data_IF_056831947163
#
_entry.id   IF_056831947163
#
_cell.length_a   1.000
_cell.length_b   1.000
_cell.length_c   1.000
_cell.angle_alpha   90.00
_cell.angle_beta   90.00
_cell.angle_gamma   90.00
#
_symmetry.space_group_name_H-M   'P 1'
#
loop_
_entity.id
_entity.type
_entity.pdbx_description
1 polymer ?
#
# COMPACT_ATOMS: atom_id res chain seq x y z
N UNK A 1 -3.84 21.02 -71.12
CA UNK A 1 -3.09 19.79 -70.80
C UNK A 1 -3.04 20.15 -69.31
N UNK A 2 -3.98 19.28 -68.54
CA UNK A 2 -3.75 20.29 -67.04
C UNK A 2 -2.71 19.46 -66.18
N UNK A 3 -2.24 20.80 -65.43
CA UNK A 3 -1.08 20.53 -64.13
C UNK A 3 -1.56 19.90 -62.56
N UNK A 4 -1.34 18.90 -62.75
CA UNK A 4 -1.91 18.17 -61.00
C UNK A 4 -0.79 18.67 -60.27
N UNK A 5 -1.48 19.40 -59.17
CA UNK A 5 -0.51 19.91 -58.18
C UNK A 5 -1.14 18.69 -56.88
N UNK A 6 -0.08 18.02 -56.65
CA UNK A 6 -0.29 17.14 -55.74
C UNK A 6 0.04 17.55 -54.14
N UNK A 7 -1.02 17.92 -53.53
CA UNK A 7 -1.02 18.44 -52.39
C UNK A 7 -0.75 17.48 -50.96
N UNK A 8 0.55 17.24 -50.79
CA UNK A 8 0.86 16.27 -49.74
C UNK A 8 0.16 16.64 -48.34
N UNK A 9 -0.84 15.56 -47.98
CA UNK A 9 -1.65 15.65 -46.69
C UNK A 9 -0.33 15.30 -45.95
N UNK A 10 0.22 16.07 -44.83
CA UNK A 10 1.20 15.93 -43.46
C UNK A 10 -0.18 15.43 -42.38
N UNK A 11 -0.16 14.18 -42.53
CA UNK A 11 -0.99 13.47 -41.79
C UNK A 11 -0.62 13.98 -40.22
N UNK A 12 -1.03 15.07 -39.32
CA UNK A 12 -0.77 15.30 -37.82
C UNK A 12 -1.32 14.10 -37.35
N UNK A 13 -0.70 12.99 -36.80
CA UNK A 13 -0.94 11.91 -35.87
C UNK A 13 -0.66 12.97 -34.47
N UNK A 14 -2.21 12.96 -33.96
CA UNK A 14 -2.68 13.92 -32.80
C UNK A 14 -2.23 12.41 -31.51
N UNK A 15 -0.65 12.46 -31.78
CA UNK A 15 -0.57 11.24 -30.49
C UNK A 15 -1.57 11.65 -28.88
N UNK A 16 -3.01 11.16 -28.95
CA UNK A 16 -3.44 10.98 -27.37
C UNK A 16 -2.43 10.63 -26.74
N UNK A 17 -1.66 11.62 -25.98
CA UNK A 17 -1.37 11.23 -24.28
C UNK A 17 -2.04 10.77 -23.46
N UNK A 18 -1.77 9.60 -23.26
CA UNK A 18 -3.00 9.34 -22.66
C UNK A 18 -1.81 10.19 -21.00
N UNK A 19 -2.30 10.83 -20.49
CA UNK A 19 -1.72 12.18 -19.65
C UNK A 19 -1.20 12.06 -18.35
N UNK A 20 -1.22 10.68 -18.22
CA UNK A 20 -1.24 9.51 -16.64
C UNK A 20 0.14 9.45 -16.20
N UNK A 21 0.58 10.08 -15.47
CA UNK A 21 2.07 9.75 -15.29
C UNK A 21 2.13 8.67 -15.16
N UNK A 22 3.61 8.66 -15.78
CA UNK A 22 4.04 7.01 -15.62
C UNK A 22 3.97 6.66 -14.53
N UNK A 23 4.16 7.24 -13.07
CA UNK A 23 4.55 6.59 -12.06
C UNK A 23 3.41 6.45 -11.32
N UNK A 24 2.28 6.28 -11.93
CA UNK A 24 0.80 6.09 -11.39
C UNK A 24 0.73 4.70 -12.00
N UNK A 25 1.16 3.77 -13.00
CA UNK A 25 1.07 2.96 -14.08
C UNK A 25 2.99 1.99 -13.35
N UNK A 26 3.65 2.44 -13.19
CA UNK A 26 4.82 2.11 -12.89
C UNK A 26 5.15 1.47 -11.17
N UNK A 27 4.57 2.51 -10.43
CA UNK A 27 4.70 2.47 -8.84
C UNK A 27 5.84 3.15 -8.89
N UNK A 28 6.43 3.21 -7.23
CA UNK A 28 7.29 4.30 -6.71
C UNK A 28 8.33 2.98 -6.10
N UNK A 29 9.54 3.25 -6.41
CA UNK A 29 10.51 2.58 -5.83
C UNK A 29 10.97 2.33 -3.88
N UNK A 30 10.77 4.13 -3.84
CA UNK A 30 11.49 4.47 -2.93
C UNK A 30 10.50 4.31 -1.06
N UNK A 31 11.26 4.07 -0.38
CA UNK A 31 10.16 3.68 0.76
C UNK A 31 9.13 5.04 1.34
N UNK A 32 8.18 5.02 1.42
CA UNK A 32 7.40 6.17 1.55
C UNK A 32 7.90 7.43 0.39
N UNK A 33 7.82 6.81 -0.84
CA UNK A 33 7.23 7.74 -1.72
C UNK A 33 5.90 7.16 -2.52
N UNK A 34 5.42 8.01 -3.03
CA UNK A 34 4.35 7.76 -3.62
C UNK A 34 4.23 8.92 -4.74
N UNK A 35 3.70 8.25 -5.98
CA UNK A 35 3.40 9.17 -7.63
C UNK A 35 2.31 10.47 -6.93
N UNK A 36 2.79 11.70 -6.91
CA UNK A 36 2.02 13.07 -6.99
C UNK A 36 1.70 13.28 -8.37
N UNK A 37 0.33 12.35 -8.42
CA UNK A 37 -0.37 12.76 -9.91
C UNK A 37 -0.35 14.36 -10.13
N UNK A 38 -0.23 15.43 -9.79
CA UNK A 38 0.20 16.42 -9.83
C UNK A 38 1.20 16.48 -11.16
N UNK A 39 2.35 16.63 -10.02
CA UNK A 39 3.82 16.91 -10.81
C UNK A 39 4.74 15.66 -11.44
N UNK A 40 3.94 14.84 -11.45
CA UNK A 40 4.16 13.49 -12.27
C UNK A 40 5.29 12.86 -12.02
N UNK A 41 5.70 12.78 -10.77
CA UNK A 41 6.84 12.29 -10.30
C UNK A 41 6.69 11.63 -8.50
N UNK A 42 7.68 10.58 -8.81
CA UNK A 42 7.84 9.88 -7.25
C UNK A 42 8.60 10.90 -6.28
N UNK A 43 7.80 11.13 -5.21
CA UNK A 43 8.44 11.95 -4.41
C UNK A 43 8.02 11.36 -2.69
N UNK A 44 9.00 11.76 -1.65
CA UNK A 44 7.88 11.68 -0.27
C UNK A 44 7.96 12.97 0.81
N UNK A 45 7.26 12.73 1.67
CA UNK A 45 6.74 14.22 2.41
C UNK A 45 7.72 14.47 2.68
N UNK A 46 7.41 16.07 2.45
CA UNK A 46 8.52 17.22 2.57
C UNK A 46 8.87 17.71 4.33
N UNK A 47 7.78 17.02 5.29
CA UNK A 47 7.69 17.42 6.54
C UNK A 47 6.97 16.74 6.83
N UNK A 48 6.22 16.62 8.04
CA UNK A 48 5.37 15.60 9.41
C UNK A 48 3.95 15.99 8.84
N UNK A 49 3.46 17.02 8.35
CA UNK A 49 2.20 17.70 7.80
C UNK A 49 1.79 17.25 6.34
N UNK A 50 2.99 17.15 5.89
CA UNK A 50 3.09 16.94 3.85
C UNK A 50 2.63 15.47 4.27
N UNK A 51 1.50 15.10 3.68
CA UNK A 51 1.11 13.68 3.61
C UNK A 51 0.41 13.13 2.49
N UNK A 52 0.49 12.21 1.82
CA UNK A 52 -0.12 11.43 0.76
C UNK A 52 -1.29 11.06 0.44
N UNK A 53 -2.27 11.63 -0.10
CA UNK A 53 -4.06 11.25 0.11
C UNK A 53 -4.14 10.06 -1.21
N UNK A 54 -3.87 9.02 -1.08
CA UNK A 54 -4.12 8.04 -1.69
C UNK A 54 -5.67 8.07 -3.07
N UNK A 55 -6.70 8.69 -2.51
CA UNK A 55 -7.87 8.80 -3.31
C UNK A 55 -7.64 9.59 -4.46
N UNK A 56 -6.68 10.98 -4.28
CA UNK A 56 -6.54 11.93 -4.98
C UNK A 56 -5.13 12.13 -5.48
N UNK A 57 -4.06 10.83 -5.06
CA UNK A 57 -2.71 10.61 -5.33
C UNK A 57 -2.13 12.01 -5.67
N UNK A 58 -1.85 12.61 -4.30
CA UNK A 58 -1.10 13.91 -4.54
C UNK A 58 -0.81 13.97 -2.57
N UNK A 59 0.09 14.25 -2.27
CA UNK A 59 0.44 14.90 -0.90
C UNK A 59 -0.37 16.18 -0.64
N UNK A 60 -0.62 16.35 0.65
CA UNK A 60 -1.22 17.48 1.42
C UNK A 60 -1.26 18.21 2.23
N UNK A 61 -1.01 19.40 2.78
CA UNK A 61 -1.22 19.53 4.04
C UNK A 61 -1.96 18.99 5.10
N UNK A 62 -1.74 18.31 5.89
CA UNK A 62 -2.79 17.22 6.80
C UNK A 62 -3.49 16.49 5.66
N UNK A 63 -4.50 15.72 6.63
CA UNK A 63 -5.82 14.55 6.20
C UNK A 63 -6.77 15.01 6.12
N UNK A 64 -7.66 14.76 5.51
CA UNK A 64 -8.95 15.17 5.18
C UNK A 64 -9.63 14.70 6.73
N UNK A 65 -10.89 15.69 6.96
CA UNK A 65 -11.71 14.80 8.66
C UNK A 65 -11.45 13.33 8.10
N UNK A 66 -11.71 12.91 9.11
CA UNK A 66 -11.29 11.17 9.90
C UNK A 66 -10.39 10.58 9.41
N UNK A 67 -9.39 11.19 8.80
CA UNK A 67 -8.04 10.37 8.57
C UNK A 67 -6.87 11.55 9.45
N UNK A 68 -5.74 10.55 9.98
CA UNK A 68 -4.40 10.80 10.23
C UNK A 68 -3.29 10.72 9.35
N UNK A 69 -2.81 11.20 9.29
CA UNK A 69 -1.75 11.71 8.98
C UNK A 69 -0.52 10.25 9.69
N UNK A 70 -0.14 9.10 9.19
CA UNK A 70 0.46 7.97 9.48
C UNK A 70 1.34 7.64 8.75
N UNK A 71 2.36 7.82 8.71
CA UNK A 71 3.96 7.28 8.07
C UNK A 71 3.23 8.13 6.68
N UNK A 72 3.53 9.69 6.19
CA UNK A 72 3.25 10.41 5.16
C UNK A 72 2.34 9.73 4.38
N UNK A 73 0.75 8.75 4.93
CA UNK A 73 0.14 8.61 4.10
C UNK A 73 -1.33 8.69 5.15
N UNK A 74 -2.16 9.40 4.06
CA UNK A 74 -3.44 9.61 4.90
C UNK A 74 -4.22 8.58 5.12
N UNK A 75 -4.50 7.98 6.41
CA UNK A 75 -5.68 6.69 6.92
C UNK A 75 -6.69 7.25 8.05
N UNK A 76 -7.43 6.14 7.41
CA UNK A 76 -8.74 6.62 8.36
C UNK A 76 -8.27 6.35 10.11
N UNK A 77 -8.56 7.49 10.65
CA UNK A 77 -8.07 7.81 12.34
C UNK A 77 -9.02 6.66 12.82
N UNK A 78 -8.98 5.25 11.92
CA UNK A 78 -9.78 4.04 12.87
C UNK A 78 -8.80 3.24 13.93
N UNK A 79 -9.14 3.21 15.31
CA UNK A 79 -8.27 2.13 15.77
C UNK A 79 -8.07 1.17 15.45
N UNK A 80 -6.91 0.03 15.12
CA UNK A 80 -6.99 -0.80 14.83
C UNK A 80 -7.78 -1.76 15.81
N UNK A 81 -8.95 -2.82 15.21
CA UNK A 81 -9.70 -3.75 15.74
C UNK A 81 -9.35 -4.33 16.60
N UNK A 82 -7.84 -4.84 16.66
CA UNK A 82 -7.07 -5.53 17.05
C UNK A 82 -6.18 -5.23 18.52
N UNK A 83 -6.74 -3.55 18.47
CA UNK A 83 -5.17 -3.30 19.65
C UNK A 83 -4.07 -3.34 19.34
N UNK A 84 -3.33 -2.96 18.56
CA UNK A 84 -2.05 -2.74 18.22
C UNK A 84 -1.55 -1.27 17.88
N UNK A 85 -0.67 -1.02 18.81
CA UNK A 85 0.35 0.23 18.84
C UNK A 85 1.05 0.58 17.96
N UNK A 86 1.71 -0.29 17.07
CA UNK A 86 2.16 -0.07 16.06
C UNK A 86 1.51 -0.17 14.88
N UNK A 87 1.65 0.40 13.83
CA UNK A 87 0.74 0.93 12.70
C UNK A 87 1.65 1.42 10.96
N UNK A 88 3.01 0.37 11.54
CA UNK A 88 3.30 0.76 10.22
C UNK A 88 3.64 -0.22 9.02
N UNK A 89 3.03 0.19 7.96
CA UNK A 89 3.61 -1.03 6.92
C UNK A 89 4.49 -1.28 6.62
N UNK A 90 4.66 -2.19 6.81
CA UNK A 90 5.97 -3.76 6.55
C UNK A 90 5.81 -4.03 5.29
N UNK A 91 7.06 -4.52 4.23
CA UNK A 91 7.09 -5.55 3.37
C UNK A 91 6.54 -6.91 3.26
N UNK A 92 6.36 -7.52 2.84
CA UNK A 92 5.29 -8.86 2.69
C UNK A 92 6.28 -9.60 4.10
N UNK A 93 5.68 -10.04 4.43
CA UNK A 93 5.59 -11.09 5.83
C UNK A 93 7.14 -10.65 6.46
N UNK A 94 6.99 -9.28 6.59
CA UNK A 94 7.55 -8.78 8.26
C UNK A 94 6.94 -7.28 8.66
N UNK A 95 6.56 -7.74 10.02
CA UNK A 95 5.64 -6.73 10.91
C UNK A 95 6.44 -5.78 11.94
N UNK A 96 5.90 -4.72 12.16
CA UNK A 96 6.06 -4.22 13.15
C UNK A 96 5.17 -4.41 14.83
N UNK A 97 6.01 -4.73 15.63
CA UNK A 97 5.89 -5.16 17.09
C UNK A 97 4.87 -4.07 17.94
N UNK A 98 4.43 -4.14 18.82
CA UNK A 98 4.20 -3.18 19.63
C UNK A 98 5.06 -2.21 20.40
N UNK A 99 4.98 -1.23 20.95
CA UNK A 99 5.78 -0.17 20.87
C UNK A 99 7.29 -0.44 19.86
N UNK A 100 7.53 -0.87 19.11
CA UNK A 100 7.91 -0.40 18.03
C UNK A 100 7.92 0.50 16.62
N UNK A 101 8.84 1.27 16.14
CA UNK A 101 9.25 2.51 14.67
C UNK A 101 9.61 1.42 14.03
N UNK A 102 9.82 0.31 13.74
CA UNK A 102 10.49 -0.63 12.68
C UNK A 102 9.87 -1.62 12.70
N UNK A 103 9.76 -1.89 11.23
CA UNK A 103 9.84 -3.13 10.39
C UNK A 103 10.94 -4.18 11.03
N UNK A 104 10.93 -5.56 11.21
CA UNK A 104 11.22 -6.60 10.92
C UNK A 104 10.94 -8.05 10.63
N UNK A 105 12.18 -8.80 10.50
CA UNK A 105 11.43 -10.45 10.23
C UNK A 105 11.43 -11.10 11.61
N UNK A 106 10.84 -12.12 11.10
CA UNK A 106 11.76 -13.47 11.96
C UNK A 106 13.00 -13.48 12.68
N UNK A 107 13.31 -13.72 13.76
CA UNK A 107 14.77 -14.07 14.20
C UNK A 107 14.92 -15.61 13.84
N UNK A 108 13.58 -16.69 13.62
CA UNK A 108 14.59 -18.04 13.44
C UNK A 108 12.97 -17.91 12.89
N UNK A 109 12.74 -19.60 12.32
CA UNK A 109 12.32 -20.15 11.80
C UNK A 109 10.33 -20.61 12.49
N UNK A 110 10.15 -20.58 14.03
CA UNK A 110 9.58 -20.91 14.91
C UNK A 110 8.79 -19.75 15.19
N UNK A 111 9.61 -18.14 14.90
CA UNK A 111 8.71 -16.87 15.45
C UNK A 111 7.67 -16.72 14.52
N UNK A 112 6.44 -16.09 15.26
CA UNK A 112 5.96 -15.95 14.03
C UNK A 112 4.81 -14.97 14.32
N UNK A 113 4.44 -13.82 13.92
CA UNK A 113 3.56 -12.53 14.09
C UNK A 113 2.45 -12.79 14.99
N UNK A 114 1.89 -12.46 15.53
CA UNK A 114 0.83 -12.82 16.62
C UNK A 114 -0.10 -11.11 16.45
N UNK A 115 -1.47 -11.50 15.54
CA UNK A 115 -2.03 -10.45 15.61
C UNK A 115 -2.73 -9.83 16.56
N UNK A 116 -3.32 -10.51 17.56
CA UNK A 116 -3.67 -10.15 18.89
C UNK A 116 -2.83 -9.96 19.73
N UNK A 117 -1.59 -10.46 20.01
CA UNK A 117 -0.94 -9.49 21.02
C UNK A 117 0.01 -8.55 20.45
N UNK A 118 0.33 -8.34 18.69
CA UNK A 118 1.15 -7.44 18.15
C UNK A 118 2.97 -7.89 18.71
N UNK A 119 2.64 -8.96 18.89
CA UNK A 119 4.46 -9.26 18.90
C UNK A 119 5.04 -10.48 18.26
N UNK A 120 5.47 -10.67 17.88
CA UNK A 120 6.07 -11.88 17.28
C UNK A 120 6.17 -13.29 18.76
N UNK A 121 6.03 -14.10 18.65
CA UNK A 121 6.01 -15.01 19.41
C UNK A 121 6.45 -16.74 18.80
N UNK A 122 7.31 -17.44 19.68
CA UNK A 122 7.34 -18.80 19.22
C UNK A 122 6.61 -19.62 19.28
N UNK A 123 6.22 -19.99 17.97
CA UNK A 123 5.28 -21.03 17.44
C UNK A 123 3.60 -20.29 17.55
N UNK A 124 2.75 -20.41 16.74
CA UNK A 124 1.07 -19.85 17.33
C UNK A 124 0.60 -20.66 17.94
N UNK A 125 -0.51 -19.72 19.12
CA UNK A 125 -1.50 -20.66 19.33
C UNK A 125 -2.55 -21.79 19.13
N UNK A 126 -3.01 -22.56 19.95
CA UNK A 126 -3.66 -24.00 19.62
C UNK A 126 -4.96 -23.81 18.47
N UNK A 127 -4.98 -24.09 17.32
CA UNK A 127 -5.89 -23.57 16.54
C UNK A 127 -5.50 -22.74 15.26
N UNK A 128 -3.98 -22.05 15.62
CA UNK A 128 -3.64 -21.17 14.45
C UNK A 128 -2.52 -21.91 14.19
N UNK A 129 -2.15 -21.83 12.86
CA UNK A 129 -0.82 -22.21 12.26
C UNK A 129 0.01 -21.02 11.49
N UNK A 130 1.67 -20.74 11.79
CA UNK A 130 2.38 -19.92 11.36
C UNK A 130 2.85 -19.77 9.79
N UNK A 131 1.86 -19.20 9.28
CA UNK A 131 1.55 -18.80 7.12
C UNK A 131 2.31 -17.36 7.37
N UNK A 132 3.02 -16.95 6.21
CA UNK A 132 3.66 -16.01 5.93
C UNK A 132 4.33 -15.39 7.17
N UNK A 133 4.67 -15.74 7.70
CA UNK A 133 5.65 -15.42 9.39
C UNK A 133 4.40 -14.82 10.44
N UNK A 134 3.17 -14.96 10.25
CA UNK A 134 1.75 -14.36 10.98
C UNK A 134 1.22 -15.86 11.23
N UNK A 135 0.69 -15.94 12.38
CA UNK A 135 -0.59 -16.89 12.88
C UNK A 135 -1.67 -16.53 12.12
N UNK A 136 -2.21 -17.51 11.35
CA UNK A 136 -3.65 -17.17 10.72
C UNK A 136 -4.57 -18.42 11.86
N UNK A 137 -5.99 -18.45 11.16
CA UNK A 137 -6.30 -19.47 11.89
C UNK A 137 -6.83 -20.95 11.12
N UNK A 138 -6.66 -21.65 11.51
CA UNK A 138 -6.74 -23.32 10.93
C UNK A 138 -8.14 -23.15 10.29
N UNK A 139 -9.32 -22.37 11.28
CA UNK A 139 -10.42 -22.41 10.16
C UNK A 139 -11.31 -22.30 9.22
N UNK A 140 -10.24 -22.24 8.07
CA UNK A 140 -10.77 -21.72 6.80
C UNK A 140 -11.60 -22.72 6.30
N UNK A 141 -11.60 -23.82 6.71
CA UNK A 141 -11.39 -25.53 6.02
C UNK A 141 -13.04 -25.63 6.25
N UNK A 142 -13.69 -25.13 7.12
CA UNK A 142 -15.37 -25.60 7.19
C UNK A 142 -16.19 -24.61 6.93
N UNK A 143 -16.34 -23.53 6.35
CA UNK A 143 -17.20 -22.80 5.74
C UNK A 143 -17.72 -22.59 4.37
N UNK A 144 -17.10 -23.46 3.87
CA UNK A 144 -17.56 -24.19 2.30
C UNK A 144 -18.50 -25.40 2.21
N UNK A 145 -18.39 -26.13 3.19
CA UNK A 145 -19.35 -27.21 3.37
C UNK A 145 -20.44 -27.44 4.25
N UNK A 146 -21.04 -25.75 4.13
CA UNK A 146 -22.52 -25.35 4.87
C UNK A 146 -23.94 -25.41 3.63
N UNK A 147 -23.38 -24.54 2.69
CA UNK A 147 -24.26 -24.83 1.27
C UNK A 147 -24.84 -25.91 0.19
N UNK A 148 -24.10 -27.05 0.72
CA UNK A 148 -24.68 -28.52 -0.02
C UNK A 148 -25.40 -29.13 0.85
N UNK A 149 -26.82 -29.04 1.44
CA UNK A 149 -27.78 -29.50 1.93
C UNK A 149 -29.28 -29.25 1.74
#
# INVERSE_FOLDING_TARGET
MTLIVQVSRLSLVAATRDSRPVCLTEGCGGRREYCDGIIGECRSARNDTDCYNATIARFQDGCDDGYECLDDLCRVSAAPVDGRTCRLICAAGSFCENNSNKCRNPKNKRECFNLATGFYVDGCEDGYYCSFNKCVDISLEDSIAQDAS
#
